data_IF_187237632735
#
_entry.id   IF_187237632735
#
_cell.length_a   1.000
_cell.length_b   1.000
_cell.length_c   1.000
_cell.angle_alpha   90.00
_cell.angle_beta   90.00
_cell.angle_gamma   90.00
#
_symmetry.space_group_name_H-M   'P 1'
#
loop_
_entity.id
_entity.type
_entity.pdbx_description
1 polymer ?
#
# COMPACT_ATOMS: atom_id res chain seq x y z
N UNK A 1 21.20 2.79 -20.43
CA UNK A 1 20.38 2.81 -19.02
C UNK A 1 20.03 4.26 -18.93
N UNK A 2 19.03 5.04 -18.42
CA UNK A 2 18.59 6.40 -18.64
C UNK A 2 19.33 6.16 -16.86
N UNK A 3 19.63 7.71 -16.65
CA UNK A 3 20.21 8.26 -15.20
C UNK A 3 18.62 7.94 -14.58
N UNK A 4 17.72 8.75 -15.01
CA UNK A 4 16.19 8.76 -14.02
C UNK A 4 15.73 7.39 -13.66
N UNK A 5 15.91 6.67 -14.74
CA UNK A 5 15.07 5.30 -14.47
C UNK A 5 16.28 4.41 -13.35
N UNK A 6 17.80 4.39 -13.66
CA UNK A 6 18.34 4.48 -12.33
C UNK A 6 18.17 4.70 -10.68
N UNK A 7 17.54 5.81 -11.16
CA UNK A 7 17.52 6.80 -9.29
C UNK A 7 16.19 6.38 -8.99
N UNK A 8 15.33 6.10 -10.06
CA UNK A 8 13.84 5.54 -9.44
C UNK A 8 13.70 4.42 -9.09
N UNK A 9 14.61 3.44 -10.01
CA UNK A 9 14.54 1.66 -9.41
C UNK A 9 15.26 1.73 -8.01
N UNK A 10 16.37 2.11 -8.54
CA UNK A 10 16.65 2.03 -6.82
C UNK A 10 16.88 2.61 -5.51
N UNK A 11 15.49 4.07 -5.48
CA UNK A 11 14.77 3.94 -4.63
C UNK A 11 13.64 3.21 -4.20
N UNK A 12 12.74 2.59 -5.76
CA UNK A 12 11.94 1.55 -5.35
C UNK A 12 12.56 0.13 -4.96
N UNK A 13 14.05 -0.27 -5.06
CA UNK A 13 14.49 -1.12 -4.46
C UNK A 13 14.80 -0.99 -3.12
N UNK A 14 14.76 0.27 -2.62
CA UNK A 14 14.84 0.01 -0.85
C UNK A 14 13.58 -0.45 -0.44
N UNK A 15 12.00 -0.31 -0.99
CA UNK A 15 11.08 -0.87 -0.65
C UNK A 15 10.52 -1.53 -0.98
N UNK A 16 10.57 -1.97 -2.42
CA UNK A 16 10.12 -3.18 -3.26
C UNK A 16 11.11 -3.98 -3.87
N UNK A 17 12.88 -4.67 -3.41
CA UNK A 17 13.36 -4.69 -4.01
C UNK A 17 12.81 -5.96 -5.19
N UNK A 18 11.91 -7.07 -4.83
CA UNK A 18 11.29 -7.38 -5.84
C UNK A 18 10.97 -7.27 -7.42
N UNK A 19 10.15 -5.61 -7.20
CA UNK A 19 9.54 -5.17 -8.42
C UNK A 19 10.62 -4.40 -9.08
N UNK A 20 11.66 -3.73 -7.45
CA UNK A 20 12.70 -3.06 -8.91
C UNK A 20 13.41 -4.10 -9.47
N UNK A 21 14.12 -5.34 -9.13
CA UNK A 21 14.59 -6.45 -10.17
C UNK A 21 13.83 -6.55 -11.33
N UNK A 22 12.60 -6.63 -11.21
CA UNK A 22 11.81 -7.11 -12.25
C UNK A 22 11.82 -6.10 -13.83
N UNK A 23 11.30 -4.62 -13.13
CA UNK A 23 11.71 -3.67 -13.65
C UNK A 23 13.29 -3.30 -14.91
N UNK A 24 14.06 -3.69 -13.74
CA UNK A 24 15.62 -3.70 -14.28
C UNK A 24 15.50 -4.93 -14.99
N UNK A 25 14.95 -5.88 -15.52
CA UNK A 25 15.62 -6.80 -16.30
C UNK A 25 14.40 -6.49 -17.56
N UNK A 26 13.37 -5.83 -17.76
CA UNK A 26 12.82 -5.35 -18.80
C UNK A 26 13.69 -4.31 -19.91
N UNK A 27 13.89 -5.06 -20.90
CA UNK A 27 14.86 -4.45 -21.98
C UNK A 27 13.85 -3.38 -23.10
N UNK A 28 12.72 -3.80 -22.95
CA UNK A 28 11.68 -3.17 -24.34
C UNK A 28 10.22 -2.98 -23.83
N UNK A 29 9.59 -2.52 -24.22
CA UNK A 29 8.05 -2.04 -23.84
C UNK A 29 7.40 -2.63 -25.43
N UNK A 30 6.47 -3.57 -24.75
CA UNK A 30 6.13 -4.23 -26.24
C UNK A 30 4.85 -3.80 -26.64
N UNK A 31 4.01 -3.93 -25.17
CA UNK A 31 2.20 -3.27 -25.61
C UNK A 31 1.95 -1.58 -25.62
N UNK A 32 2.99 -1.12 -24.69
CA UNK A 32 2.94 0.30 -23.92
C UNK A 32 3.95 1.37 -24.99
N UNK A 33 3.34 2.08 -25.20
CA UNK A 33 4.72 3.20 -26.06
C UNK A 33 3.83 4.76 -25.32
N UNK A 34 5.02 5.23 -25.36
CA UNK A 34 4.78 6.67 -24.96
C UNK A 34 4.69 7.65 -26.01
N UNK A 35 3.74 8.74 -26.13
CA UNK A 35 3.56 9.24 -27.27
C UNK A 35 3.67 11.34 -26.20
N UNK A 36 4.28 12.01 -26.76
CA UNK A 36 4.29 13.41 -25.94
C UNK A 36 3.73 13.99 -27.26
N UNK A 37 3.03 15.05 -26.75
CA UNK A 37 2.04 16.08 -27.59
C UNK A 37 3.45 17.23 -27.96
N UNK A 38 2.63 17.94 -28.54
CA UNK A 38 3.67 19.44 -29.51
C UNK A 38 3.85 20.21 -28.35
N UNK A 39 2.34 20.86 -27.60
CA UNK A 39 2.22 21.94 -27.34
C UNK A 39 2.46 21.94 -25.94
N UNK A 40 2.65 21.08 -25.10
CA UNK A 40 3.33 21.16 -23.53
C UNK A 40 3.93 20.09 -23.00
N UNK A 41 4.83 19.88 -22.33
CA UNK A 41 5.62 18.84 -21.49
C UNK A 41 4.97 18.38 -20.39
N UNK A 42 3.72 19.03 -20.49
CA UNK A 42 2.81 18.08 -19.51
C UNK A 42 2.00 17.28 -20.28
N UNK A 43 1.65 17.10 -21.74
CA UNK A 43 1.04 16.63 -22.50
C UNK A 43 1.66 15.49 -22.57
N UNK A 44 1.74 14.54 -21.80
CA UNK A 44 2.35 13.26 -21.72
C UNK A 44 1.37 11.87 -22.21
N UNK A 45 1.51 11.22 -22.93
CA UNK A 45 0.04 9.84 -23.19
C UNK A 45 0.89 8.91 -23.29
N UNK A 46 0.22 7.46 -23.34
CA UNK A 46 0.36 6.17 -23.17
C UNK A 46 -0.43 5.55 -24.20
N UNK A 47 0.27 5.08 -25.07
CA UNK A 47 -0.94 4.42 -26.18
C UNK A 47 -0.69 2.96 -25.79
N UNK A 48 -1.56 1.86 -25.25
CA UNK A 48 -1.73 0.78 -25.70
C UNK A 48 -2.13 0.27 -26.85
N UNK A 49 -0.73 -0.68 -27.66
CA UNK A 49 -0.79 -1.27 -29.01
C UNK A 49 -1.71 -2.41 -29.16
N UNK A 50 -2.03 -2.90 -28.27
CA UNK A 50 -2.68 -4.31 -27.97
C UNK A 50 -4.25 -3.81 -28.50
N UNK A 51 -4.67 -2.37 -27.71
CA UNK A 51 -5.93 -1.96 -27.90
C UNK A 51 -6.31 -1.22 -28.98
N UNK A 52 -5.18 -0.39 -29.31
CA UNK A 52 -5.08 0.60 -30.07
C UNK A 52 -5.67 1.90 -29.46
N UNK A 53 -5.42 2.29 -28.07
CA UNK A 53 -6.08 3.19 -27.39
C UNK A 53 -5.53 3.58 -26.30
N UNK A 54 -5.64 4.96 -26.19
CA UNK A 54 -4.60 6.23 -25.65
C UNK A 54 -5.36 5.58 -23.99
N UNK A 55 -4.45 5.68 -22.99
CA UNK A 55 -4.50 5.94 -21.41
C UNK A 55 -5.56 6.88 -21.50
N UNK A 56 -5.18 8.22 -21.97
CA UNK A 56 -5.94 9.69 -21.97
C UNK A 56 -6.58 9.84 -23.14
N UNK A 57 -8.22 10.11 -23.14
CA UNK A 57 -8.49 10.91 -24.45
C UNK A 57 -7.66 11.88 -24.59
N UNK A 58 -7.79 12.83 -23.62
CA UNK A 58 -7.22 14.15 -23.50
C UNK A 58 -6.45 14.64 -22.49
N UNK A 59 -5.08 14.63 -21.98
CA UNK A 59 -4.42 14.34 -21.05
C UNK A 59 -4.45 15.73 -20.18
N UNK A 60 -4.21 16.89 -20.33
CA UNK A 60 -4.18 17.67 -19.56
C UNK A 60 -5.77 18.41 -19.40
N UNK A 61 -6.96 17.99 -19.75
CA UNK A 61 -8.24 17.86 -19.36
C UNK A 61 -8.63 16.86 -18.43
N UNK A 62 -7.73 15.68 -18.66
CA UNK A 62 -8.66 15.24 -17.32
C UNK A 62 -7.46 15.20 -16.55
N UNK A 63 -6.81 15.39 -16.82
CA UNK A 63 -5.54 16.18 -15.92
C UNK A 63 -6.17 17.21 -14.50
N UNK A 64 -6.73 18.34 -15.09
CA UNK A 64 -7.49 19.59 -14.38
C UNK A 64 -9.22 18.96 -13.89
N UNK A 65 -9.85 18.42 -14.51
CA UNK A 65 -10.70 17.51 -13.74
C UNK A 65 -10.52 16.94 -12.51
N UNK A 66 -9.32 16.05 -12.52
CA UNK A 66 -9.17 15.21 -11.25
C UNK A 66 -8.29 15.76 -10.46
N UNK A 67 -7.59 16.76 -10.87
CA UNK A 67 -7.21 18.07 -9.87
C UNK A 67 -8.19 18.37 -9.14
N UNK A 68 -9.75 18.83 -9.61
CA UNK A 68 -10.51 19.84 -9.23
C UNK A 68 -11.55 18.93 -8.20
N UNK A 69 -11.61 17.24 -8.68
CA UNK A 69 -11.98 16.99 -8.03
C UNK A 69 -11.48 16.44 -6.51
N UNK A 70 -10.25 15.90 -6.53
CA UNK A 70 -9.11 15.85 -5.40
C UNK A 70 -9.03 16.93 -4.94
N UNK A 71 -8.77 18.13 -5.19
CA UNK A 71 -8.44 19.32 -4.20
C UNK A 71 -9.92 19.76 -3.69
N UNK A 72 -11.04 19.41 -4.81
CA UNK A 72 -12.57 19.76 -3.78
C UNK A 72 -13.10 18.56 -2.60
N UNK A 73 -13.31 17.10 -2.91
CA UNK A 73 -13.54 16.69 -2.11
C UNK A 73 -13.26 15.77 -0.85
N UNK A 74 -11.31 15.59 -1.26
CA UNK A 74 -10.27 15.00 -0.98
C UNK A 74 -9.45 15.95 -0.28
N UNK A 75 -9.23 17.22 -0.53
CA UNK A 75 -7.85 18.00 -0.06
C UNK A 75 -7.71 17.22 1.47
N UNK A 76 -8.37 16.91 2.71
CA UNK A 76 -8.15 16.78 3.83
C UNK A 76 -7.88 15.16 3.67
N UNK A 77 -7.44 14.42 2.77
CA UNK A 77 -7.17 13.06 2.99
C UNK A 77 -5.94 12.77 3.03
N UNK A 78 -5.40 12.59 4.06
CA UNK A 78 -3.70 12.51 3.60
C UNK A 78 -3.50 10.71 3.11
N UNK A 79 -4.25 9.93 3.05
CA UNK A 79 -3.72 8.77 2.17
C UNK A 79 -4.72 8.56 1.09
N UNK A 80 -4.56 8.11 -0.37
CA UNK A 80 -5.33 8.15 -1.17
C UNK A 80 -5.11 7.26 -1.67
N UNK A 81 -6.40 6.24 -2.22
CA UNK A 81 -5.93 4.89 -2.75
C UNK A 81 -6.09 4.47 -4.28
N UNK A 82 -5.43 4.25 -5.34
CA UNK A 82 -5.69 4.34 -6.73
C UNK A 82 -5.54 3.30 -7.50
N UNK A 83 -6.02 2.74 -8.26
CA UNK A 83 -5.92 1.81 -9.70
C UNK A 83 -5.37 2.85 -11.07
N UNK A 84 -3.96 2.10 -11.45
CA UNK A 84 -3.80 2.68 -12.66
C UNK A 84 -2.43 3.81 -12.13
N UNK A 85 -0.97 4.15 -12.50
CA UNK A 85 -0.37 4.42 -12.32
C UNK A 85 -0.62 5.66 -13.50
N UNK A 86 -1.04 5.50 -14.65
CA UNK A 86 -0.91 6.10 -16.23
C UNK A 86 -0.01 7.00 -16.54
N UNK A 87 0.10 7.81 -16.57
CA UNK A 87 1.25 8.68 -16.75
C UNK A 87 2.07 9.78 -15.65
N UNK A 88 1.56 9.52 -14.62
CA UNK A 88 2.21 9.54 -13.26
C UNK A 88 2.36 10.87 -13.11
N UNK A 89 1.44 12.07 -13.70
CA UNK A 89 1.74 13.37 -13.68
C UNK A 89 0.97 13.97 -12.46
N UNK A 90 -0.61 13.48 -12.51
CA UNK A 90 -1.36 13.76 -11.57
C UNK A 90 -0.93 13.23 -10.38
N UNK A 91 0.21 12.28 -9.85
CA UNK A 91 0.33 12.11 -8.81
C UNK A 91 1.43 13.12 -7.92
N UNK A 92 2.40 13.56 -8.67
CA UNK A 92 2.87 14.56 -8.53
C UNK A 92 2.41 16.05 -8.08
N UNK A 93 1.57 16.43 -8.99
CA UNK A 93 0.48 17.36 -8.74
C UNK A 93 -0.61 17.35 -7.28
N UNK A 94 -0.80 16.13 -7.19
CA UNK A 94 -1.74 15.78 -5.73
C UNK A 94 -0.95 15.75 -4.54
N UNK A 95 0.78 15.57 -4.94
CA UNK A 95 2.12 15.71 -3.44
C UNK A 95 2.45 17.33 -3.12
N UNK A 96 1.97 18.33 -3.95
CA UNK A 96 2.16 19.30 -3.45
C UNK A 96 1.53 20.36 -2.69
N UNK A 97 0.28 19.16 -2.21
CA UNK A 97 -0.29 19.40 -0.82
C UNK A 97 0.25 18.45 0.09
N UNK A 98 0.83 19.21 1.41
CA UNK A 98 1.19 19.27 2.47
C UNK A 98 0.97 17.90 3.43
N UNK A 99 -0.79 18.22 3.49
CA UNK A 99 -1.19 17.23 4.05
C UNK A 99 -1.31 15.72 3.55
N UNK A 100 -1.05 15.66 2.19
CA UNK A 100 -1.08 14.54 1.76
C UNK A 100 0.24 13.49 2.14
N UNK A 101 -0.04 12.46 2.93
CA UNK A 101 1.41 11.66 3.36
C UNK A 101 1.63 10.62 2.16
N UNK A 102 0.87 10.00 1.86
CA UNK A 102 0.73 8.59 0.90
C UNK A 102 -0.28 8.51 -0.32
N UNK A 103 0.27 8.04 -1.40
CA UNK A 103 -0.29 7.72 -2.12
C UNK A 103 -0.56 6.41 -3.01
N UNK A 104 -1.31 5.40 -2.41
CA UNK A 104 -1.11 4.02 -2.70
C UNK A 104 -1.74 3.81 -4.07
N UNK A 105 -1.06 3.23 -4.82
CA UNK A 105 -1.41 3.10 -6.53
C UNK A 105 -1.10 1.87 -6.65
N UNK A 106 -1.84 1.07 -7.33
CA UNK A 106 -1.98 -0.58 -7.84
C UNK A 106 -1.54 -0.18 -9.35
N UNK A 107 -0.89 -0.89 -9.83
CA UNK A 107 -0.64 -1.11 -11.51
C UNK A 107 -0.25 -2.44 -11.90
N UNK A 108 -0.84 -2.76 -12.39
CA UNK A 108 -0.85 -4.20 -13.02
C UNK A 108 0.64 -4.38 -14.18
N UNK A 109 0.36 -3.69 -15.42
CA UNK A 109 1.17 -3.26 -16.17
C UNK A 109 2.56 -2.94 -15.97
N UNK A 110 3.29 -3.95 -16.24
CA UNK A 110 4.73 -3.27 -15.43
C UNK A 110 5.65 -2.42 -16.23
N UNK A 111 5.27 -2.47 -17.87
CA UNK A 111 5.53 -1.75 -19.18
C UNK A 111 4.99 -0.25 -18.46
N UNK A 112 3.99 -0.16 -17.92
CA UNK A 112 3.69 1.16 -17.75
C UNK A 112 4.49 1.91 -16.25
N UNK A 113 4.56 1.37 -15.58
CA UNK A 113 5.26 1.87 -14.87
C UNK A 113 7.12 1.84 -14.89
N UNK A 114 7.14 1.28 -16.08
CA UNK A 114 8.67 0.94 -16.56
C UNK A 114 8.94 2.45 -17.84
N UNK A 115 7.87 2.68 -18.11
CA UNK A 115 7.44 4.00 -19.29
C UNK A 115 7.80 5.63 -18.31
N UNK A 116 6.94 5.56 -17.21
CA UNK A 116 6.61 6.60 -16.24
C UNK A 116 8.06 6.99 -15.85
N UNK A 117 8.80 5.58 -14.96
CA UNK A 117 10.33 5.98 -14.50
C UNK A 117 11.23 6.13 -15.25
N UNK A 118 11.22 6.28 -16.82
CA UNK A 118 11.92 6.81 -17.80
C UNK A 118 11.84 8.24 -18.31
N UNK A 119 10.95 8.98 -17.86
CA UNK A 119 10.52 10.31 -17.79
C UNK A 119 10.31 11.16 -16.76
N UNK A 120 9.75 10.85 -15.51
CA UNK A 120 9.54 10.95 -14.63
C UNK A 120 10.38 10.80 -13.36
N UNK A 121 10.71 11.78 -12.84
CA UNK A 121 11.22 11.19 -11.19
C UNK A 121 9.98 11.58 -10.05
N UNK A 122 10.34 9.94 -9.66
CA UNK A 122 9.76 9.68 -8.39
C UNK A 122 10.62 9.11 -7.53
N UNK A 123 12.02 9.66 -7.28
CA UNK A 123 12.37 8.99 -6.41
C UNK A 123 12.38 9.14 -5.19
N UNK A 124 12.56 10.61 -4.72
CA UNK A 124 11.94 11.30 -3.42
C UNK A 124 10.69 10.81 -2.79
N UNK A 125 9.62 10.48 -3.13
CA UNK A 125 8.64 10.28 -3.51
C UNK A 125 8.80 8.22 -2.92
N UNK A 126 9.03 7.66 -3.78
CA UNK A 126 9.00 6.56 -3.37
C UNK A 126 9.96 6.47 -2.18
N UNK A 127 11.20 7.48 -1.96
CA UNK A 127 12.23 6.46 -0.87
C UNK A 127 11.18 7.34 0.45
N UNK A 128 10.56 7.78 0.36
CA UNK A 128 9.86 8.85 1.54
C UNK A 128 8.36 8.08 1.94
N UNK A 129 8.26 7.15 1.00
CA UNK A 129 6.75 6.56 0.87
C UNK A 129 5.75 6.87 0.58
N UNK A 130 5.67 8.38 -0.07
CA UNK A 130 4.53 9.19 -0.52
C UNK A 130 4.00 8.52 -1.45
N UNK A 131 4.96 7.96 -2.32
CA UNK A 131 4.17 6.87 -3.58
C UNK A 131 4.39 5.35 -2.95
N UNK A 132 3.46 4.42 -3.34
CA UNK A 132 3.68 3.35 -3.06
C UNK A 132 2.88 2.26 -3.99
N UNK A 133 4.29 1.71 -4.40
CA UNK A 133 3.34 1.07 -5.96
C UNK A 133 3.28 -0.62 -5.35
N UNK A 134 1.98 -0.70 -5.81
CA UNK A 134 1.40 -2.36 -5.83
C UNK A 134 1.34 -2.77 -7.12
N UNK A 135 2.34 -4.01 -7.46
CA UNK A 135 2.63 -3.99 -8.73
C UNK A 135 2.03 -6.00 -8.76
N UNK A 136 2.17 -6.26 -8.05
CA UNK A 136 1.45 -7.24 -7.37
C UNK A 136 0.85 -7.80 -6.25
N UNK A 137 -0.45 -8.25 -5.69
CA UNK A 137 -1.04 -7.65 -4.96
C UNK A 137 -1.36 -9.34 -4.09
N UNK A 138 -1.23 -9.49 -2.70
CA UNK A 138 -1.98 -10.77 -2.18
C UNK A 138 -2.18 -10.26 -0.74
N UNK A 139 -3.40 -11.23 -0.53
CA UNK A 139 -3.56 -10.75 1.42
C UNK A 139 -2.36 -10.51 1.73
N UNK A 140 -1.65 -11.38 2.04
CA UNK A 140 -0.77 -11.51 3.41
C UNK A 140 0.00 -9.62 2.81
N UNK A 141 0.53 -9.38 1.48
CA UNK A 141 1.04 -8.03 1.51
C UNK A 141 0.25 -6.93 1.71
N UNK A 142 -0.92 -6.99 1.42
CA UNK A 142 -1.99 -5.65 1.85
C UNK A 142 -2.59 -5.89 3.21
N UNK A 143 -2.48 -6.62 3.50
CA UNK A 143 -2.62 -6.78 5.11
C UNK A 143 -1.71 -6.48 6.29
N UNK A 144 -0.23 -6.99 5.91
CA UNK A 144 0.71 -6.63 6.25
C UNK A 144 0.72 -4.85 6.24
N UNK A 145 0.31 -4.37 5.14
CA UNK A 145 0.62 -2.59 4.42
C UNK A 145 -0.48 -1.97 5.41
N UNK A 146 -1.44 -2.60 5.75
CA UNK A 146 -2.63 -2.04 6.52
C UNK A 146 -2.48 -2.13 8.06
N UNK A 147 -1.75 -3.06 8.39
CA UNK A 147 -1.00 -3.41 9.47
C UNK A 147 -0.37 -2.32 10.40
N UNK A 148 0.31 -1.17 9.34
CA UNK A 148 1.03 -0.40 10.00
C UNK A 148 0.62 0.51 10.61
N UNK A 149 1.02 1.26 11.67
CA UNK A 149 0.44 1.79 12.71
C UNK A 149 0.28 3.55 12.23
N UNK A 150 0.76 3.60 10.89
CA UNK A 150 0.20 4.92 10.50
C UNK A 150 -0.87 5.06 9.23
N UNK A 151 -1.20 3.56 8.82
CA UNK A 151 -2.17 3.13 7.62
C UNK A 151 -3.35 2.72 8.46
N UNK A 152 -2.87 2.18 9.88
CA UNK A 152 -4.73 1.37 10.20
C UNK A 152 -5.47 2.47 10.63
N UNK A 153 -4.86 3.51 11.12
CA UNK A 153 -6.00 4.42 11.81
C UNK A 153 -6.64 5.18 10.36
N UNK A 154 -6.14 5.56 9.01
CA UNK A 154 -6.44 5.48 8.18
C UNK A 154 -7.16 5.00 7.68
N UNK A 155 -7.59 3.33 7.59
CA UNK A 155 -8.08 2.48 6.93
C UNK A 155 -9.84 2.82 6.56
N UNK A 156 -10.47 3.56 7.70
CA UNK A 156 -11.63 4.41 8.01
C UNK A 156 -12.18 5.12 6.70
N UNK A 157 -10.99 5.74 6.17
CA UNK A 157 -11.30 6.72 4.85
C UNK A 157 -10.80 6.13 3.91
N UNK A 158 -10.70 4.57 3.74
CA UNK A 158 -10.24 4.19 2.57
C UNK A 158 -11.25 4.05 1.36
N UNK A 159 -11.31 4.59 -0.03
CA UNK A 159 -11.97 5.34 -0.74
C UNK A 159 -10.73 4.83 -2.37
N UNK A 160 -11.42 3.92 -2.61
CA UNK A 160 -10.73 3.10 -4.24
C UNK A 160 -10.61 4.00 -5.66
N UNK A 161 -10.15 4.45 -6.38
CA UNK A 161 -10.13 5.62 -7.02
C UNK A 161 -9.59 4.64 -8.57
N UNK A 162 -10.55 3.95 -9.37
CA UNK A 162 -10.09 3.75 -10.79
C UNK A 162 -9.41 5.19 -11.70
N UNK A 163 -7.90 5.39 -12.22
CA UNK A 163 -7.45 6.67 -12.20
C UNK A 163 -8.67 7.61 -13.29
N UNK A 164 -8.85 6.99 -14.26
CA UNK A 164 -9.78 7.19 -15.55
C UNK A 164 -10.40 6.09 -16.12
N UNK A 165 -11.17 6.56 -16.98
CA UNK A 165 -11.86 5.66 -18.29
C UNK A 165 -11.18 4.53 -19.00
N UNK A 166 -9.98 4.53 -18.73
CA UNK A 166 -9.19 3.50 -19.63
C UNK A 166 -9.28 2.64 -18.66
N UNK A 167 -8.65 2.90 -17.63
CA UNK A 167 -8.80 1.79 -16.60
C UNK A 167 -9.87 1.16 -16.37
N UNK A 168 -10.69 2.15 -15.81
CA UNK A 168 -12.60 1.87 -15.16
C UNK A 168 -12.38 0.44 -16.47
N UNK A 169 -12.69 0.81 -17.94
CA UNK A 169 -13.15 0.15 -18.79
C UNK A 169 -12.29 -1.38 -19.10
N UNK A 170 -11.08 -1.73 -19.12
CA UNK A 170 -10.22 -2.52 -19.49
C UNK A 170 -9.70 -2.93 -18.42
N UNK A 171 -9.99 -2.91 -17.14
CA UNK A 171 -9.43 -3.46 -15.90
C UNK A 171 -10.38 -3.71 -14.31
N UNK A 172 -11.77 -3.40 -15.08
CA UNK A 172 -13.07 -3.47 -13.89
C UNK A 172 -12.62 -5.19 -13.11
N UNK A 173 -11.99 -6.18 -13.65
CA UNK A 173 -12.07 -7.00 -12.29
C UNK A 173 -10.57 -7.15 -12.15
N UNK A 174 -10.22 -6.46 -12.20
CA UNK A 174 -8.38 -6.44 -11.67
C UNK A 174 -8.89 -5.33 -10.29
N UNK A 175 -9.62 -4.27 -10.69
CA UNK A 175 -10.06 -2.97 -9.74
C UNK A 175 -10.81 -4.06 -8.60
N UNK A 176 -11.85 -5.09 -8.77
CA UNK A 176 -12.67 -5.09 -8.06
C UNK A 176 -12.20 -6.52 -7.50
N UNK A 177 -11.18 -7.45 -7.96
CA UNK A 177 -10.64 -8.32 -6.90
C UNK A 177 -9.58 -7.46 -6.06
N UNK A 178 -8.97 -6.43 -6.58
CA UNK A 178 -8.15 -5.51 -5.45
C UNK A 178 -8.94 -5.32 -4.19
N UNK A 179 -9.80 -4.08 -4.71
CA UNK A 179 -10.93 -3.62 -3.77
C UNK A 179 -11.43 -4.71 -2.80
N UNK A 180 -12.04 -5.89 -3.23
CA UNK A 180 -12.04 -6.99 -1.76
C UNK A 180 -11.15 -7.60 -1.42
N UNK A 181 -9.67 -7.59 -1.45
CA UNK A 181 -8.65 -7.67 -1.18
C UNK A 181 -8.07 -7.11 0.08
N UNK A 182 -8.53 -5.63 -0.34
CA UNK A 182 -7.96 -4.43 0.54
C UNK A 182 -9.12 -4.47 1.68
N UNK A 183 -10.67 -4.75 1.05
CA UNK A 183 -11.78 -4.66 2.48
C UNK A 183 -11.66 -5.64 3.11
N UNK A 184 -10.86 -7.20 2.81
CA UNK A 184 -10.77 -8.38 3.68
C UNK A 184 -9.53 -7.92 4.68
N UNK A 185 -8.64 -7.64 3.91
CA UNK A 185 -7.32 -6.90 5.00
C UNK A 185 -7.74 -5.86 5.64
N UNK A 186 -8.25 -5.15 5.87
CA UNK A 186 -8.83 -3.64 6.63
C UNK A 186 -9.62 -4.71 7.10
N UNK A 187 -10.57 -5.63 7.52
CA UNK A 187 -11.42 -6.46 8.16
C UNK A 187 -10.74 -6.88 9.18
N UNK A 188 -9.59 -7.99 8.54
CA UNK A 188 -8.79 -8.42 9.58
C UNK A 188 -8.28 -7.89 10.44
N UNK A 189 -7.25 -6.49 9.80
CA UNK A 189 -6.21 -5.81 10.80
C UNK A 189 -7.17 -5.18 11.83
N UNK A 190 -8.23 -4.88 11.09
CA UNK A 190 -9.35 -4.12 12.65
C UNK A 190 -9.82 -5.26 13.34
N UNK A 191 -9.94 -6.50 13.05
CA UNK A 191 -10.36 -7.49 13.98
C UNK A 191 -9.51 -7.86 14.57
N UNK A 192 -8.13 -8.69 13.93
CA UNK A 192 -6.85 -9.03 15.03
C UNK A 192 -6.00 -8.12 16.02
N UNK A 193 -6.69 -6.41 15.91
CA UNK A 193 -6.00 -5.74 16.70
C UNK A 193 -6.76 -5.21 17.65
N UNK A 194 -7.63 -6.00 17.94
CA UNK A 194 -9.07 -5.76 19.13
C UNK A 194 -9.91 -4.21 18.86
N UNK A 195 -10.95 -4.41 18.27
CA UNK A 195 -12.13 -3.63 18.10
C UNK A 195 -13.58 -2.86 19.11
N UNK A 196 -13.20 -4.39 19.75
CA UNK A 196 -14.07 -3.93 21.31
C UNK A 196 -13.86 -3.16 22.37
N UNK A 197 -14.21 -1.93 22.76
CA UNK A 197 -13.79 -1.35 24.04
C UNK A 197 -14.15 -2.46 25.36
N UNK A 198 -15.41 -3.46 25.33
CA UNK A 198 -16.18 -4.00 26.49
C UNK A 198 -14.84 -5.16 26.88
N UNK A 199 -14.32 -5.83 25.75
CA UNK A 199 -13.02 -6.58 25.33
C UNK A 199 -11.59 -6.28 26.78
N UNK A 200 -11.60 -5.01 26.18
CA UNK A 200 -10.07 -4.00 26.70
C UNK A 200 -10.51 -3.72 27.87
N UNK A 201 -11.90 -3.26 28.26
CA UNK A 201 -12.32 -3.14 29.42
C UNK A 201 -12.48 -4.35 30.42
N UNK A 202 -12.70 -5.62 29.96
CA UNK A 202 -12.49 -6.26 30.59
C UNK A 202 -11.29 -6.64 30.80
N UNK A 203 -10.09 -6.92 30.08
CA UNK A 203 -8.80 -7.27 30.09
C UNK A 203 -8.01 -6.09 32.03
N UNK A 204 -8.84 -4.99 31.42
CA UNK A 204 -8.08 -4.00 32.46
C UNK A 204 -9.09 -4.55 33.77
N UNK A 205 -10.11 -4.55 33.64
CA UNK A 205 -11.14 -5.45 34.84
C UNK A 205 -10.06 -6.23 35.74
N UNK A 206 -9.80 -7.57 34.66
CA UNK A 206 -9.76 -8.45 35.48
C UNK A 206 -7.76 -8.49 35.82
N UNK A 207 -7.23 -7.61 35.03
CA UNK A 207 -6.06 -6.85 35.54
C UNK A 207 -6.04 -6.30 37.02
N UNK A 208 -6.56 -5.39 37.30
CA UNK A 208 -7.08 -5.03 38.70
C UNK A 208 -7.62 -5.95 39.50
N UNK A 209 -8.42 -6.77 39.50
CA UNK A 209 -8.73 -7.86 40.33
C UNK A 209 -7.74 -8.18 40.81
N UNK A 210 -6.69 -9.09 39.51
CA UNK A 210 -5.52 -9.88 40.34
C UNK A 210 -4.54 -9.21 40.69
N UNK A 211 -4.01 -7.38 40.70
CA UNK A 211 -3.33 -6.95 40.76
C UNK A 211 -2.84 -7.35 42.32
N UNK A 212 -3.42 -7.03 43.41
CA UNK A 212 -3.31 -7.24 44.64
C UNK A 212 -2.61 -8.57 45.01
N UNK A 213 -3.47 -9.90 44.46
CA UNK A 213 -2.36 -11.12 44.45
C UNK A 213 -1.34 -11.00 44.02
N UNK A 214 -1.19 -10.39 42.46
CA UNK A 214 0.23 -10.56 41.91
C UNK A 214 1.45 -9.91 42.63
N UNK A 215 0.97 -8.51 43.30
CA UNK A 215 2.10 -7.97 44.71
C UNK A 215 2.58 -8.91 45.88
N UNK A 216 1.67 -9.10 46.18
CA UNK A 216 1.70 -9.98 47.41
C UNK A 216 2.16 -11.35 46.99
N UNK A 217 2.55 -11.97 46.06
CA UNK A 217 3.11 -13.05 45.84
C UNK A 217 4.48 -12.99 45.46
N UNK A 218 5.64 -13.97 45.02
CA UNK A 218 6.65 -13.94 44.05
C UNK A 218 6.72 -13.81 43.29
N UNK A 219 7.49 -12.88 41.99
CA UNK A 219 6.87 -12.52 40.99
C UNK A 219 7.53 -13.60 39.71
N UNK A 220 7.21 -13.71 38.54
CA UNK A 220 7.80 -14.78 37.40
C UNK A 220 9.20 -14.77 37.63
N UNK A 221 9.88 -13.60 37.59
CA UNK A 221 11.57 -13.92 37.60
C UNK A 221 12.19 -14.70 38.95
N UNK A 222 11.26 -14.62 40.24
CA UNK A 222 11.60 -15.16 41.04
C UNK A 222 11.74 -16.60 41.33
N UNK A 223 10.21 -17.04 40.48
CA UNK A 223 10.44 -17.97 39.82
C UNK A 223 11.19 -19.23 39.16
N UNK A 224 11.34 -18.16 38.09
CA UNK A 224 12.59 -18.70 37.59
C UNK A 224 13.92 -18.87 38.09
N UNK A 225 14.16 -17.78 38.70
CA UNK A 225 15.40 -17.90 39.44
C UNK A 225 15.62 -18.79 40.40
N UNK A 226 14.86 -19.59 41.13
CA UNK A 226 14.44 -20.51 41.99
C UNK A 226 14.22 -21.93 41.39
N UNK A 227 13.61 -21.84 40.66
CA UNK A 227 13.54 -23.19 39.41
C UNK A 227 14.14 -23.69 38.43
N UNK A 228 14.86 -22.66 38.08
CA UNK A 228 16.51 -22.59 36.66
C UNK A 228 17.72 -23.83 37.03
N UNK A 229 17.09 -24.87 36.18
CA UNK A 229 17.86 -25.94 36.59
C UNK A 229 17.49 -26.81 37.57
N UNK A 230 16.93 -26.89 37.80
CA UNK A 230 16.60 -27.79 38.84
C UNK A 230 15.70 -29.10 38.62
N UNK A 231 14.93 -29.10 37.64
CA UNK A 231 14.41 -30.32 37.13
C UNK A 231 14.82 -30.57 35.26
N UNK A 232 14.79 -31.56 34.77
CA UNK A 232 15.23 -32.19 33.50
C UNK A 232 14.05 -32.25 32.47
N UNK A 233 13.36 -32.32 33.18
CA UNK A 233 12.08 -32.96 32.24
C UNK A 233 11.00 -31.85 32.56
N UNK A 234 10.25 -31.66 31.56
CA UNK A 234 8.63 -30.55 31.29
C UNK A 234 7.03 -31.40 30.89
N UNK A 235 6.25 -31.88 32.03
CA UNK A 235 5.38 -31.93 31.51
C UNK A 235 4.52 -31.32 31.00
N UNK A 236 4.10 -31.20 29.72
CA UNK A 236 2.77 -30.00 29.23
C UNK A 236 1.91 -31.26 28.82
N UNK A 237 0.50 -30.86 29.63
CA UNK A 237 -0.58 -31.47 29.45
C UNK A 237 -1.50 -30.77 28.64
N UNK A 238 -1.89 -31.19 27.80
CA UNK A 238 -3.31 -30.65 26.76
C UNK A 238 -4.63 -31.11 27.06
N UNK A 239 -5.32 -30.20 26.62
CA UNK A 239 -6.32 -31.00 26.79
C UNK A 239 -7.26 -31.75 25.31
N UNK A 240 -6.50 -32.60 24.81
CA UNK A 240 -6.52 -33.44 23.43
C UNK A 240 -7.13 -34.46 24.20
N UNK A 241 -7.92 -35.21 22.88
CA UNK A 241 -8.50 -36.54 23.71
C UNK A 241 -7.74 -37.61 23.57
N UNK A 242 -6.53 -37.79 23.29
CA UNK A 242 -6.00 -39.27 23.08
C UNK A 242 -4.64 -39.32 24.51
N UNK A 243 -4.96 -38.04 25.35
CA UNK A 243 -4.47 -38.42 26.92
C UNK A 243 -5.22 -39.06 27.79
#
# INVERSE_FOLDING_TARGET
MNELFLKNTQALFEKDQPLALKLRELKECKQFELFQGSSDNLDINILDKKRKEFIYKDPLKELDESLKLFNGEYLRYPVLFFYGLGNGILYKALLSNPIRNHLIIFEEELEIIYLVFHYLDLSEEIRNEKVVLFQNFSFYKISNFFAQSNINTLAKIYNFHPLNYFYSNNYIKSIQEINSVNLKSIQYVSTTMGNDPKDSLQGITQLLHNLPYQLANPSLKDLLKQRKGKIENAIIVSTGPSL
#
